data_IF_717491381613
#
_entry.id   IF_717491381613
#
_cell.length_a   1.000
_cell.length_b   1.000
_cell.length_c   1.000
_cell.angle_alpha   90.00
_cell.angle_beta   90.00
_cell.angle_gamma   90.00
#
_symmetry.space_group_name_H-M   'P 1'
#
loop_
_entity.id
_entity.type
_entity.pdbx_description
1 polymer ?
#
# COMPACT_ATOMS: atom_id res chain seq x y z
N UNK A 1 21.44 86.11 7.97
CA UNK A 1 19.40 86.43 7.40
C UNK A 1 18.86 85.28 7.44
N UNK A 2 17.80 84.94 8.05
CA UNK A 2 16.76 84.15 7.67
C UNK A 2 16.99 82.70 7.25
N UNK A 3 16.57 81.75 8.07
CA UNK A 3 15.61 81.18 8.72
C UNK A 3 15.00 80.41 7.62
N UNK A 4 14.40 79.22 8.44
CA UNK A 4 12.97 78.46 8.04
C UNK A 4 12.97 76.94 8.13
N UNK A 5 12.32 77.12 9.71
CA UNK A 5 12.06 75.01 9.88
C UNK A 5 11.31 75.17 9.17
N UNK A 6 11.20 73.54 8.72
CA UNK A 6 9.93 72.87 8.53
C UNK A 6 9.99 71.74 9.05
N UNK A 7 8.99 71.64 9.85
CA UNK A 7 8.32 70.28 10.58
C UNK A 7 7.85 69.26 9.34
N UNK A 8 8.32 68.42 9.26
CA UNK A 8 7.32 67.73 8.62
C UNK A 8 7.18 66.31 9.62
N UNK A 9 6.19 66.27 9.61
CA UNK A 9 4.99 64.97 10.15
C UNK A 9 5.44 63.72 9.64
N UNK A 10 5.56 63.03 10.45
CA UNK A 10 6.09 61.67 10.37
C UNK A 10 4.37 61.04 10.41
N UNK A 11 3.74 60.86 9.13
CA UNK A 11 2.48 59.87 9.03
C UNK A 11 2.83 58.60 9.40
N UNK A 12 2.41 58.28 10.22
CA UNK A 12 2.29 56.70 10.85
C UNK A 12 1.31 56.05 10.40
N UNK A 13 1.85 54.93 9.14
CA UNK A 13 0.42 54.51 8.83
C UNK A 13 0.47 52.96 9.33
N UNK A 14 -0.39 53.10 9.92
CA UNK A 14 -0.73 51.57 10.87
C UNK A 14 -1.27 50.85 9.78
N UNK A 15 -0.49 49.53 8.97
CA UNK A 15 -0.44 48.41 7.80
C UNK A 15 -1.35 47.77 8.74
N UNK A 16 -2.72 47.49 8.81
CA UNK A 16 -3.34 45.86 9.67
C UNK A 16 -3.06 45.03 8.40
N UNK A 17 -2.35 44.02 8.97
CA UNK A 17 -2.08 42.66 8.40
C UNK A 17 -3.34 41.87 8.99
N UNK A 18 -4.18 41.54 7.76
CA UNK A 18 -5.15 40.80 8.12
C UNK A 18 -4.63 39.35 7.49
N UNK A 19 -4.52 38.82 8.93
CA UNK A 19 -4.10 37.22 8.91
C UNK A 19 -5.21 36.79 8.39
N UNK A 20 -5.52 36.45 7.23
CA UNK A 20 -6.43 34.93 7.10
C UNK A 20 -5.77 33.42 7.47
N UNK A 21 -6.81 33.51 8.54
CA UNK A 21 -6.59 31.97 8.94
C UNK A 21 -7.77 30.87 7.99
N UNK A 22 -6.27 30.68 7.25
CA UNK A 22 -6.68 28.90 6.32
C UNK A 22 -7.13 28.02 7.02
N UNK A 23 -8.71 28.01 7.37
CA UNK A 23 -9.27 26.66 8.36
C UNK A 23 -8.53 25.74 7.21
N UNK A 24 -7.68 24.79 7.24
CA UNK A 24 -7.49 23.30 6.87
C UNK A 24 -8.52 22.92 7.21
N UNK A 25 -9.87 22.57 6.08
CA UNK A 25 -10.74 21.67 6.04
C UNK A 25 -10.30 20.25 6.78
N UNK A 26 -10.75 20.04 7.29
CA UNK A 26 -10.41 18.39 7.71
C UNK A 26 -11.08 17.25 6.77
N UNK A 27 -10.73 16.74 5.67
CA UNK A 27 -11.56 15.85 4.98
C UNK A 27 -12.17 14.82 5.85
N UNK A 28 -13.63 14.84 5.16
CA UNK A 28 -14.77 14.28 6.03
C UNK A 28 -14.07 12.46 6.53
N UNK A 29 -14.20 12.58 7.39
CA UNK A 29 -13.67 10.61 7.65
C UNK A 29 -14.64 10.02 6.91
N UNK A 30 -14.16 8.93 6.26
CA UNK A 30 -15.18 7.75 6.11
C UNK A 30 -16.49 7.22 7.32
N UNK A 31 -17.26 6.65 7.44
CA UNK A 31 -18.59 7.03 7.88
C UNK A 31 -19.15 5.70 7.31
N UNK A 32 -19.22 4.52 7.64
CA UNK A 32 -19.93 3.32 7.29
C UNK A 32 -21.33 3.43 7.58
N UNK A 33 -22.07 3.55 6.09
CA UNK A 33 -23.26 2.81 6.13
C UNK A 33 -23.77 1.48 6.69
N UNK A 34 -25.25 1.26 6.96
CA UNK A 34 -25.16 0.00 7.79
C UNK A 34 -24.89 -1.40 6.36
N UNK A 35 -24.81 -0.78 5.36
CA UNK A 35 -24.62 -2.26 4.37
C UNK A 35 -23.38 -1.70 4.28
N UNK A 36 -22.24 -0.89 4.44
CA UNK A 36 -20.62 -0.74 4.33
C UNK A 36 -20.34 -1.83 5.42
N UNK A 37 -20.74 -1.63 6.98
CA UNK A 37 -21.01 -2.30 7.53
C UNK A 37 -20.85 -3.96 7.83
N UNK A 38 -22.01 -4.16 6.70
CA UNK A 38 -22.15 -6.04 6.91
C UNK A 38 -21.08 -6.14 5.53
N UNK A 39 -20.95 -5.79 4.55
CA UNK A 39 -19.74 -5.83 3.11
C UNK A 39 -18.90 -5.96 4.16
N UNK A 40 -17.86 -4.86 5.00
CA UNK A 40 -16.75 -4.96 5.70
C UNK A 40 -16.74 -6.12 6.50
N UNK A 41 -17.81 -6.83 7.44
CA UNK A 41 -18.05 -7.95 8.14
C UNK A 41 -17.75 -9.70 6.73
N UNK A 42 -18.29 -8.91 5.91
CA UNK A 42 -17.87 -10.08 4.75
C UNK A 42 -16.82 -10.65 3.77
N UNK A 43 -16.00 -9.07 3.74
CA UNK A 43 -14.52 -8.96 3.67
C UNK A 43 -13.69 -9.26 4.62
N UNK A 44 -14.09 -9.66 5.43
CA UNK A 44 -13.04 -9.59 6.98
C UNK A 44 -12.90 -11.34 6.95
N UNK A 45 -13.97 -11.93 6.83
CA UNK A 45 -14.45 -13.42 6.81
C UNK A 45 -13.79 -14.05 5.68
N UNK A 46 -13.95 -13.15 4.53
CA UNK A 46 -13.57 -13.68 3.12
C UNK A 46 -11.81 -13.54 3.40
N UNK A 47 -11.17 -12.52 4.23
CA UNK A 47 -9.81 -12.41 3.97
C UNK A 47 -9.07 -13.39 5.28
N UNK A 48 -10.13 -13.91 6.26
CA UNK A 48 -9.59 -14.69 7.19
C UNK A 48 -9.72 -16.24 7.07
N UNK A 49 -10.36 -16.41 6.02
CA UNK A 49 -10.56 -18.12 5.12
C UNK A 49 -9.28 -17.79 4.44
N UNK A 50 -8.74 -17.05 3.74
CA UNK A 50 -7.96 -16.91 2.61
C UNK A 50 -6.21 -17.10 3.32
N UNK A 51 -6.18 -18.40 3.88
CA UNK A 51 -4.67 -19.01 4.64
C UNK A 51 -4.08 -19.07 3.39
N UNK A 52 -4.28 -19.62 2.65
CA UNK A 52 -3.30 -19.55 1.17
C UNK A 52 -3.65 -19.31 -0.31
N UNK A 53 -2.49 -18.50 -1.24
CA UNK A 53 -3.10 -18.50 -2.79
C UNK A 53 -1.97 -18.86 -3.67
N UNK A 54 -2.58 -19.51 -4.52
CA UNK A 54 -1.50 -19.10 -5.75
C UNK A 54 -2.28 -18.52 -6.86
N UNK A 55 -1.52 -17.78 -7.13
CA UNK A 55 -1.97 -17.02 -8.82
C UNK A 55 -1.36 -16.95 -9.65
N UNK A 56 -1.52 -16.98 -11.07
CA UNK A 56 -0.94 -15.48 -12.10
C UNK A 56 -1.38 -13.97 -11.56
N UNK A 57 -0.23 -13.24 -11.69
CA UNK A 57 -0.87 -12.00 -11.47
C UNK A 57 -0.06 -11.20 -12.90
N UNK A 58 -0.54 -9.77 -13.38
CA UNK A 58 -0.67 -8.61 -13.81
C UNK A 58 -0.47 -7.52 -13.17
N UNK A 59 1.21 -6.89 -13.04
CA UNK A 59 1.25 -5.78 -11.71
C UNK A 59 1.83 -4.71 -13.16
N UNK A 60 0.97 -3.36 -12.96
CA UNK A 60 1.28 -2.27 -13.51
C UNK A 60 1.82 -1.24 -12.69
N UNK A 61 3.37 -1.07 -12.49
CA UNK A 61 4.45 -0.21 -12.07
C UNK A 61 3.61 1.38 -12.08
N UNK A 62 4.42 2.13 -11.70
CA UNK A 62 3.73 3.60 -11.20
C UNK A 62 4.55 4.08 -13.03
N UNK A 63 5.31 3.93 -13.27
CA UNK A 63 5.54 4.39 -14.73
C UNK A 63 5.03 3.72 -16.06
N UNK A 64 3.64 2.61 -15.49
CA UNK A 64 2.89 2.69 -16.24
C UNK A 64 4.06 1.13 -17.52
N UNK A 65 4.78 0.55 -16.55
CA UNK A 65 5.45 -0.55 -17.10
C UNK A 65 4.29 -1.72 -16.48
N UNK A 66 4.21 -2.82 -17.21
CA UNK A 66 3.60 -4.17 -17.02
C UNK A 66 4.77 -5.25 -16.95
N UNK A 67 4.68 -5.94 -16.02
CA UNK A 67 4.92 -7.59 -15.86
C UNK A 67 3.99 -8.25 -15.54
N UNK A 68 4.18 -9.84 -15.26
CA UNK A 68 3.46 -10.91 -15.28
C UNK A 68 4.60 -11.95 -14.31
N UNK A 69 3.76 -12.93 -13.95
CA UNK A 69 4.47 -14.17 -13.28
C UNK A 69 3.32 -14.71 -12.64
N UNK A 70 3.92 -15.51 -11.55
CA UNK A 70 3.36 -16.18 -10.22
C UNK A 70 3.21 -15.94 -8.80
N UNK A 71 2.21 -15.18 -8.34
CA UNK A 71 2.17 -14.80 -6.75
C UNK A 71 1.49 -16.12 -5.91
N UNK A 72 2.60 -16.38 -4.75
CA UNK A 72 2.68 -17.03 -3.74
C UNK A 72 2.19 -16.64 -2.80
N UNK A 73 0.72 -16.50 -1.72
CA UNK A 73 0.41 -16.16 -0.53
C UNK A 73 0.31 -16.52 0.36
N UNK A 74 0.78 -16.90 1.60
CA UNK A 74 0.65 -18.04 3.01
C UNK A 74 1.05 -16.95 4.17
N UNK A 75 -0.54 -16.91 4.84
CA UNK A 75 -0.20 -16.06 5.57
C UNK A 75 -0.11 -16.71 7.13
N UNK A 76 0.09 -16.27 8.15
CA UNK A 76 0.75 -15.15 8.28
C UNK A 76 2.13 -14.80 7.42
N UNK A 77 2.36 -13.58 7.21
CA UNK A 77 3.46 -13.23 6.61
C UNK A 77 4.09 -12.85 5.90
N UNK A 78 4.13 -13.86 5.07
CA UNK A 78 4.26 -15.00 3.86
C UNK A 78 3.68 -14.48 2.70
N UNK A 79 4.78 -14.13 1.44
CA UNK A 79 4.59 -13.53 -0.18
C UNK A 79 5.79 -13.47 -0.88
N UNK A 80 5.06 -14.72 -1.78
CA UNK A 80 6.34 -14.49 -2.98
C UNK A 80 5.65 -14.09 -4.29
N UNK A 81 6.61 -13.55 -5.16
CA UNK A 81 6.33 -12.38 -6.65
C UNK A 81 7.43 -13.36 -7.27
N UNK A 82 7.59 -14.37 -8.36
CA UNK A 82 8.47 -14.46 -9.20
C UNK A 82 8.03 -14.10 -10.69
N UNK A 83 8.27 -13.23 -11.12
CA UNK A 83 7.93 -12.36 -12.80
C UNK A 83 8.73 -13.29 -13.26
N UNK A 84 7.89 -13.11 -14.38
CA UNK A 84 8.76 -14.12 -15.57
C UNK A 84 9.58 -13.23 -16.77
N UNK A 85 10.33 -14.03 -16.87
CA UNK A 85 10.92 -13.23 -18.37
C UNK A 85 10.68 -12.48 -19.08
N UNK A 86 11.20 -11.26 -19.58
CA UNK A 86 12.30 -10.95 -19.21
C UNK A 86 12.34 -10.08 -17.56
N UNK A 87 11.71 -9.81 -17.29
CA UNK A 87 11.54 -9.28 -16.05
C UNK A 87 12.73 -9.96 -15.46
N UNK A 88 13.66 -8.91 -14.37
CA UNK A 88 14.72 -9.22 -13.33
C UNK A 88 14.41 -9.22 -11.79
N UNK A 89 12.84 -8.78 -11.99
CA UNK A 89 12.05 -8.86 -10.49
C UNK A 89 12.32 -10.07 -9.76
N UNK A 90 12.01 -10.03 -8.25
CA UNK A 90 11.54 -10.88 -7.44
C UNK A 90 11.06 -10.17 -6.09
N UNK A 91 10.15 -10.42 -5.63
CA UNK A 91 9.66 -10.08 -4.41
C UNK A 91 9.63 -10.66 -3.74
N UNK A 92 9.79 -11.12 -2.49
CA UNK A 92 9.59 -12.07 -1.08
C UNK A 92 9.03 -11.48 -0.15
N UNK A 93 7.81 -11.73 0.91
CA UNK A 93 7.48 -11.43 2.25
C UNK A 93 8.59 -12.65 2.82
N UNK A 94 8.61 -12.33 3.97
CA UNK A 94 8.97 -13.76 4.89
C UNK A 94 9.81 -13.00 6.32
N UNK A 95 9.88 -13.41 7.47
CA UNK A 95 10.72 -13.32 8.56
C UNK A 95 10.47 -11.67 8.82
N UNK A 96 9.43 -11.32 8.61
CA UNK A 96 8.60 -9.80 8.93
C UNK A 96 9.14 -8.73 7.94
N UNK A 97 10.06 -9.14 7.16
CA UNK A 97 10.37 -8.54 5.96
C UNK A 97 9.67 -8.59 4.72
N UNK A 98 10.09 -7.59 4.18
CA UNK A 98 9.25 -7.55 2.49
C UNK A 98 10.76 -7.04 1.63
N UNK A 99 11.34 -8.03 0.97
CA UNK A 99 12.41 -8.19 0.13
C UNK A 99 12.64 -7.71 -1.28
N UNK A 100 12.59 -6.60 -1.62
CA UNK A 100 12.74 -6.41 -2.93
C UNK A 100 14.23 -6.73 -4.13
N UNK A 101 14.18 -7.47 -4.59
CA UNK A 101 15.41 -7.91 -5.43
C UNK A 101 15.36 -7.79 -7.11
N UNK A 102 16.10 -6.82 -7.72
CA UNK A 102 16.33 -6.75 -9.09
C UNK A 102 17.80 -7.39 -9.53
N UNK A 103 17.34 -8.43 -10.41
CA UNK A 103 18.82 -9.34 -10.47
C UNK A 103 19.84 -8.33 -11.64
N UNK A 104 19.23 -7.43 -12.85
CA UNK A 104 19.47 -6.95 -13.29
C UNK A 104 20.66 -5.79 -12.44
N UNK A 105 20.55 -5.00 -11.75
CA UNK A 105 21.22 -4.09 -11.08
C UNK A 105 21.59 -4.71 -9.50
N UNK A 106 22.40 -6.33 -9.78
CA UNK A 106 22.08 -6.87 -8.39
C UNK A 106 21.83 -5.94 -6.89
N UNK A 107 20.81 -5.53 -7.57
CA UNK A 107 20.15 -4.44 -5.93
C UNK A 107 19.43 -4.72 -5.47
N UNK A 108 19.29 -5.26 -3.61
CA UNK A 108 18.56 -5.76 -2.86
C UNK A 108 17.17 -4.72 -1.91
N UNK A 109 16.38 -4.44 -1.69
CA UNK A 109 15.91 -3.75 -0.44
C UNK A 109 15.24 -4.29 0.53
N UNK A 110 15.02 -3.81 1.40
CA UNK A 110 14.41 -4.33 2.04
C UNK A 110 13.65 -3.95 3.62
N UNK A 111 12.40 -3.90 3.47
CA UNK A 111 11.04 -2.97 3.97
C UNK A 111 10.90 -4.10 5.06
N UNK A 112 10.74 -3.34 6.32
CA UNK A 112 9.42 -3.85 7.63
C UNK A 112 8.22 -3.72 7.06
N UNK A 113 7.58 -5.47 6.68
CA UNK A 113 6.36 -5.61 6.74
C UNK A 113 5.17 -4.62 7.20
N UNK A 114 5.56 -4.35 8.61
CA UNK A 114 5.29 -3.53 9.55
C UNK A 114 4.51 -1.72 8.77
N UNK A 115 5.67 -1.40 7.72
CA UNK A 115 5.86 -0.56 7.16
C UNK A 115 5.73 -0.31 5.96
N UNK A 116 4.30 -1.43 5.51
CA UNK A 116 4.15 -1.67 3.89
C UNK A 116 2.66 -1.53 4.01
N UNK A 117 1.97 -1.21 3.26
CA UNK A 117 0.27 -1.14 3.19
C UNK A 117 0.46 -2.75 3.09
N UNK A 118 0.57 -3.49 2.20
CA UNK A 118 0.84 -4.57 2.31
C UNK A 118 0.94 -5.99 3.72
N UNK A 119 1.39 -5.46 4.22
CA UNK A 119 1.58 -6.10 5.64
C UNK A 119 0.16 -5.95 5.99
N UNK A 120 -0.84 -5.53 6.16
CA UNK A 120 -2.75 -5.36 6.21
C UNK A 120 -3.01 -7.10 5.72
N UNK A 121 -2.40 -7.13 4.63
CA UNK A 121 -3.11 -8.77 3.53
C UNK A 121 -2.55 -10.03 3.98
N UNK A 122 -0.95 -9.44 4.67
CA UNK A 122 -0.04 -10.57 4.93
C UNK A 122 -0.54 -10.90 6.60
N UNK A 123 -1.34 -9.68 7.48
CA UNK A 123 -1.71 -10.27 8.89
C UNK A 123 -2.63 -11.45 9.01
N UNK A 124 -2.09 -12.14 9.93
CA UNK A 124 -2.60 -13.47 10.51
C UNK A 124 -4.17 -13.04 10.67
N UNK A 125 -4.91 -12.27 11.17
CA UNK A 125 -5.83 -11.89 11.43
C UNK A 125 -6.48 -10.62 10.58
N UNK A 126 -7.42 -10.81 9.48
CA UNK A 126 -7.59 -9.44 9.19
C UNK A 126 -8.40 -8.51 10.03
N UNK A 127 -8.51 -7.80 10.91
CA UNK A 127 -9.87 -7.17 11.30
C UNK A 127 -9.28 -5.03 10.37
N UNK A 128 -10.50 -5.06 9.87
CA UNK A 128 -11.04 -3.52 9.18
C UNK A 128 -11.04 -2.63 10.26
N UNK A 129 -10.77 -2.48 11.74
CA UNK A 129 -10.49 -1.85 13.01
C UNK A 129 -8.89 -1.72 13.50
N UNK A 130 -9.19 -0.88 14.25
CA UNK A 130 -8.41 -0.65 15.30
C UNK A 130 -6.87 -0.87 14.80
N UNK A 131 -6.12 -1.20 14.59
CA UNK A 131 -4.54 -1.47 13.86
C UNK A 131 -5.36 -0.81 12.09
N UNK A 132 -6.29 -1.29 11.75
CA UNK A 132 -6.46 -0.61 9.96
C UNK A 132 -7.63 0.71 10.26
N UNK A 133 -7.57 1.07 9.65
CA UNK A 133 -8.41 2.62 9.67
C UNK A 133 -9.26 2.23 7.56
N UNK A 134 -10.69 1.94 7.82
CA UNK A 134 -11.14 1.87 6.56
C UNK A 134 -11.10 3.49 6.05
N UNK A 135 -10.80 3.94 4.92
CA UNK A 135 -10.55 5.20 4.51
C UNK A 135 -11.47 5.38 3.28
N UNK A 136 -12.17 4.40 2.68
CA UNK A 136 -13.08 4.43 1.75
C UNK A 136 -13.48 3.13 1.23
N UNK A 137 -14.95 2.96 0.77
CA UNK A 137 -15.74 2.00 0.08
C UNK A 137 -16.41 2.37 -1.11
N UNK A 138 -16.20 1.51 -2.33
CA UNK A 138 -17.07 1.73 -3.24
C UNK A 138 -17.67 0.30 -3.68
N UNK A 139 -19.11 0.70 -4.47
CA UNK A 139 -19.89 -0.47 -5.08
C UNK A 139 -20.02 -0.35 -6.24
N UNK A 140 -19.48 -1.17 -7.18
CA UNK A 140 -19.86 -1.09 -8.85
C UNK A 140 -20.78 -2.59 -8.79
N UNK A 141 -21.13 -2.42 -10.45
CA UNK A 141 -21.86 -3.75 -10.75
C UNK A 141 -20.70 -4.74 -10.75
N UNK A 142 -21.13 -5.70 -9.84
CA UNK A 142 -20.11 -6.80 -9.89
C UNK A 142 -19.27 -6.82 -9.12
N UNK A 143 -19.20 -5.78 -8.36
CA UNK A 143 -17.33 -5.57 -7.66
C UNK A 143 -17.66 -4.73 -6.37
N UNK A 144 -16.44 -5.18 -5.56
CA UNK A 144 -16.65 -4.05 -4.68
C UNK A 144 -15.16 -3.74 -3.68
N UNK A 145 -14.82 -2.45 -3.65
CA UNK A 145 -13.86 -2.04 -3.75
C UNK A 145 -13.58 -1.16 -1.70
N UNK A 146 -12.30 -1.89 -1.19
CA UNK A 146 -12.18 -1.13 -0.19
C UNK A 146 -10.94 -0.44 0.42
N UNK A 147 -10.78 0.56 0.74
CA UNK A 147 -9.49 1.25 0.63
C UNK A 147 -9.27 1.61 1.84
N UNK A 148 -7.98 0.99 2.54
CA UNK A 148 -7.29 0.78 3.83
C UNK A 148 -6.11 1.57 4.42
N UNK A 149 -5.82 1.95 5.25
CA UNK A 149 -4.43 2.65 5.67
C UNK A 149 -4.61 2.05 7.28
N UNK A 150 -2.57 1.90 7.85
CA UNK A 150 -2.57 1.25 9.15
C UNK A 150 -2.93 3.05 9.62
N UNK A 151 -3.49 2.52 11.05
CA UNK A 151 -4.19 3.86 11.99
C UNK A 151 -2.67 4.29 12.37
N UNK A 152 -2.04 3.85 13.24
CA UNK A 152 -0.38 4.73 13.32
C UNK A 152 0.14 4.87 12.33
N UNK A 153 0.01 4.62 11.54
CA UNK A 153 0.90 5.37 10.10
C UNK A 153 0.24 5.45 8.87
N UNK A 154 -0.76 6.45 9.14
CA UNK A 154 -1.76 6.57 7.44
C UNK A 154 -0.77 7.08 6.63
N UNK A 155 0.13 7.68 6.70
CA UNK A 155 1.20 8.43 5.61
C UNK A 155 1.97 7.03 4.89
N UNK A 156 2.29 5.82 5.55
CA UNK A 156 2.56 5.05 5.20
C UNK A 156 2.48 4.28 3.28
N UNK A 157 1.15 4.55 3.12
CA UNK A 157 0.37 4.64 2.30
C UNK A 157 -0.83 3.92 2.30
N UNK A 158 -1.79 3.89 0.78
CA UNK A 158 -3.30 3.02 1.05
C UNK A 158 -3.09 1.66 0.15
N UNK A 159 -3.78 0.76 0.79
CA UNK A 159 -4.20 -0.31 0.49
C UNK A 159 -5.60 -0.42 0.18
N UNK A 160 -5.84 -0.52 -1.17
CA UNK A 160 -7.33 -0.45 -2.00
C UNK A 160 -7.44 -1.86 -2.31
N UNK A 161 -8.47 -2.91 -2.01
CA UNK A 161 -8.72 -3.92 -2.15
C UNK A 161 -9.91 -4.36 -3.17
N UNK A 162 -9.92 -5.01 -4.27
CA UNK A 162 -10.98 -5.45 -5.13
C UNK A 162 -11.32 -6.48 -5.21
N UNK A 163 -12.84 -6.46 -5.25
CA UNK A 163 -13.36 -7.80 -5.29
C UNK A 163 -14.38 -7.90 -6.03
N UNK A 164 -14.21 -9.48 -7.30
CA UNK A 164 -15.68 -9.37 -7.66
C UNK A 164 -16.81 -9.63 -6.34
N UNK A 165 -18.10 -9.45 -6.93
CA UNK A 165 -19.15 -9.55 -5.88
C UNK A 165 -19.95 -10.92 -6.13
N UNK A 166 -20.63 -11.62 -5.31
CA UNK A 166 -21.45 -12.73 -5.58
C UNK A 166 -20.35 -13.97 -6.42
N UNK A 167 -19.42 -14.78 -6.50
CA UNK A 167 -19.36 -14.80 -4.98
C UNK A 167 -18.29 -13.60 -4.71
N UNK A 168 -17.80 -13.64 -3.65
CA UNK A 168 -16.86 -12.78 -3.38
C UNK A 168 -15.67 -13.05 -2.92
N UNK A 169 -14.54 -12.82 -4.16
CA UNK A 169 -13.16 -13.08 -4.40
C UNK A 169 -12.74 -12.05 -5.03
N UNK A 170 -11.24 -12.11 -4.41
CA UNK A 170 -9.47 -11.06 -4.18
C UNK A 170 -9.59 -11.20 -5.95
N UNK A 171 -9.90 -10.03 -6.40
CA UNK A 171 -9.48 -9.77 -7.51
C UNK A 171 -8.39 -9.34 -8.25
N UNK A 172 -7.86 -8.12 -7.56
CA UNK A 172 -6.91 -7.14 -7.49
C UNK A 172 -6.43 -6.50 -6.39
N UNK A 173 -5.30 -5.95 -6.00
CA UNK A 173 -5.41 -4.56 -5.12
C UNK A 173 -4.58 -3.13 -5.50
N UNK A 174 -4.18 -2.24 -5.12
CA UNK A 174 -3.52 -1.30 -5.87
C UNK A 174 -3.22 -0.91 -4.62
N UNK A 175 -1.57 -0.57 -4.09
CA UNK A 175 -1.03 0.17 -3.56
C UNK A 175 -0.56 1.76 -3.68
N UNK A 176 -0.93 2.45 -3.10
CA UNK A 176 -0.39 3.74 -3.05
C UNK A 176 0.64 3.76 -1.64
N UNK A 177 1.71 4.29 -2.24
CA UNK A 177 3.04 4.50 -1.15
C UNK A 177 3.06 5.87 -0.89
N UNK A 178 3.93 6.08 0.57
CA UNK A 178 3.98 6.95 0.34
C UNK A 178 4.54 8.09 -0.20
N UNK A 179 4.97 7.92 -1.17
CA UNK A 179 5.45 8.83 -2.35
C UNK A 179 4.64 8.77 -3.35
N UNK A 180 3.47 8.81 -3.13
CA UNK A 180 2.14 8.42 -4.20
C UNK A 180 2.56 8.04 -5.20
N UNK A 181 3.51 6.69 -5.21
CA UNK A 181 3.30 6.02 -6.13
C UNK A 181 1.99 4.91 -6.34
N UNK A 182 1.55 4.64 -7.19
CA UNK A 182 0.77 3.87 -7.44
C UNK A 182 1.27 2.15 -8.41
N UNK A 183 1.34 1.20 -7.60
CA UNK A 183 1.36 -0.12 -8.17
C UNK A 183 0.15 -1.04 -8.12
N UNK A 184 -0.65 -1.71 -8.88
CA UNK A 184 -1.89 -2.16 -9.45
C UNK A 184 -1.22 -3.91 -9.73
N UNK A 185 -1.22 -4.94 -8.55
CA UNK A 185 -1.93 -6.21 -8.93
C UNK A 185 -3.30 -6.74 -8.72
N UNK A 186 -3.15 -7.58 -10.78
CA UNK A 186 -4.75 -8.00 -10.55
C UNK A 186 -4.39 -9.70 -10.78
N UNK A 187 -4.80 -10.46 -10.57
CA UNK A 187 -5.35 -11.64 -10.10
C UNK A 187 -5.88 -12.79 -11.28
N UNK A 188 -5.07 -13.64 -11.49
CA UNK A 188 -5.79 -14.56 -12.61
C UNK A 188 -5.50 -16.43 -12.15
N UNK A 189 -6.73 -16.90 -12.07
CA UNK A 189 -6.37 -18.57 -12.09
C UNK A 189 -6.09 -18.91 -10.38
N UNK A 190 -6.83 -18.06 -9.86
CA UNK A 190 -6.68 -17.96 -8.24
C UNK A 190 -6.96 -19.53 -7.41
N UNK A 191 -6.34 -20.15 -7.30
CA UNK A 191 -6.09 -21.16 -6.16
C UNK A 191 -5.76 -21.21 -4.94
N UNK A 192 -6.65 -21.64 -3.98
CA UNK A 192 -6.41 -21.37 -2.59
C UNK A 192 -6.52 -22.50 -1.74
N UNK A 193 -6.19 -22.98 -0.60
CA UNK A 193 -6.02 -24.11 0.26
C UNK A 193 -4.48 -25.03 0.05
N UNK A 194 -3.66 -24.54 -0.50
CA UNK A 194 -2.52 -25.23 -1.22
C UNK A 194 -1.67 -25.00 -0.35
N UNK A 195 -0.98 -25.84 0.16
CA UNK A 195 0.28 -26.23 0.83
C UNK A 195 2.09 -26.02 0.26
N UNK A 196 2.69 -24.85 0.52
CA UNK A 196 3.71 -24.52 0.14
C UNK A 196 4.68 -25.34 1.05
N UNK A 197 6.33 -24.97 0.37
CA UNK A 197 7.35 -25.31 1.17
C UNK A 197 7.80 -23.65 1.53
N UNK A 198 8.01 -24.22 3.19
CA UNK A 198 8.32 -22.90 3.96
C UNK A 198 9.92 -21.89 3.30
N UNK A 199 10.52 -22.85 2.26
CA UNK A 199 11.26 -22.31 1.39
C UNK A 199 11.04 -21.47 0.38
N UNK A 200 10.06 -21.78 -0.07
CA UNK A 200 9.66 -20.67 -1.34
C UNK A 200 9.35 -19.30 -0.50
N UNK A 201 9.22 -19.33 0.41
CA UNK A 201 9.33 -17.69 1.20
C UNK A 201 10.62 -17.16 1.97
N UNK A 202 11.36 -17.82 1.55
CA UNK A 202 13.33 -17.64 1.72
C UNK A 202 13.81 -16.79 0.68
N UNK A 203 14.58 -15.63 1.08
CA UNK A 203 15.22 -14.64 0.11
C UNK A 203 16.92 -15.47 0.69
N UNK A 204 17.56 -15.51 -0.13
CA UNK A 204 18.89 -15.91 0.04
C UNK A 204 20.18 -15.11 -0.95
N UNK A 205 20.61 -13.83 -0.51
CA UNK A 205 21.16 -12.76 -1.26
C UNK A 205 22.23 -13.53 -1.59
N UNK A 206 22.02 -12.98 -3.15
CA UNK A 206 23.63 -13.72 -4.07
C UNK A 206 24.86 -13.15 -3.65
N UNK A 207 24.90 -12.25 -3.13
CA UNK A 207 25.87 -11.29 -2.50
C UNK A 207 26.72 -12.21 -1.60
N UNK A 208 26.05 -13.39 -0.74
CA UNK A 208 26.93 -13.38 0.00
C UNK A 208 27.33 -14.97 -0.16
N UNK A 209 27.21 -15.07 -1.44
CA UNK A 209 28.12 -16.28 -2.03
C UNK A 209 29.36 -15.97 -3.41
N UNK A 210 29.55 -14.59 -3.50
CA UNK A 210 30.51 -14.29 -4.11
C UNK A 210 31.56 -14.39 -3.30
N UNK A 211 32.37 -15.38 -4.04
CA UNK A 211 34.10 -15.45 -3.93
C UNK A 211 34.20 -13.94 -3.29
N UNK A 212 35.33 -13.54 -1.90
CA UNK A 212 35.90 -12.24 -2.23
C UNK A 212 37.04 -12.09 -3.26
N UNK A 213 37.02 -11.44 -4.29
CA UNK A 213 37.92 -10.92 -5.44
C UNK A 213 39.00 -10.62 -4.74
N UNK A 214 40.12 -11.38 -4.14
CA UNK A 214 41.50 -11.37 -3.72
C UNK A 214 42.48 -10.20 -4.13
#
# INVERSE_FOLDING_TARGET
MRGMHRRDLIRLSLASLVFAATTARAQPRFQPTPQDSADLTRIETYLDSLRTLKAHFLQAAPNGAISEGTAWLDRPGRMRFQYDPPSPLLLVAGHGLVVFHDKSLNQTTNIPISRTPLGILLADNVHLTGDVTVTGMQRLPGQIQVSLVRTASPGDGTLTLIFADNPLVLRQWTVLDAQRQETRVTLYNVETGGKFDAKLFEFIDPRFFQPNPG
#
